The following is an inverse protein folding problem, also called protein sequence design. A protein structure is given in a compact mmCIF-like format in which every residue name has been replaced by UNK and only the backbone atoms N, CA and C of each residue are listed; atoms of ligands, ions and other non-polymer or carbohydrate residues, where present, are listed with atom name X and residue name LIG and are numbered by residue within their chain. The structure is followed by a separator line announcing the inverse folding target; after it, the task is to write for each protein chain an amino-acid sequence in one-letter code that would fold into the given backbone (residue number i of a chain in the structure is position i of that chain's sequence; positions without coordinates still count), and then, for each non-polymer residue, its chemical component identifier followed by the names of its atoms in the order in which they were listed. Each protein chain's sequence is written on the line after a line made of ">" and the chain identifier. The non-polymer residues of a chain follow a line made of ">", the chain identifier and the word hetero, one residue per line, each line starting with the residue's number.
data_IF_233595429746
#
_entry.id   IF_233595429746
#
_cell.length_a   1.000
_cell.length_b   1.000
_cell.length_c   1.000
_cell.angle_alpha   90.00
_cell.angle_beta   90.00
_cell.angle_gamma   90.00
#
_symmetry.space_group_name_H-M   'P 1'
#
loop_
_entity.id
_entity.type
_entity.pdbx_description
1 polymer ?
#
# COMPACT_ATOMS: atom_id res chain seq x y z
N UNK A 1 -14.45 -24.49 15.27
CA UNK A 1 -14.02 -23.18 15.67
C UNK A 1 -14.29 -21.83 14.23
N UNK A 2 -15.34 -21.32 14.73
CA UNK A 2 -15.86 -20.48 13.44
C UNK A 2 -14.56 -19.35 13.60
N UNK A 3 -13.79 -18.84 12.24
CA UNK A 3 -12.82 -18.23 12.35
C UNK A 3 -13.12 -16.56 12.51
N UNK A 4 -13.41 -16.13 13.76
CA UNK A 4 -13.27 -14.39 13.83
C UNK A 4 -12.53 -13.78 13.00
N UNK A 5 -13.29 -13.31 11.96
CA UNK A 5 -12.80 -12.39 11.36
C UNK A 5 -12.74 -11.00 11.92
N UNK A 6 -11.60 -10.20 11.37
CA UNK A 6 -11.50 -8.72 11.65
C UNK A 6 -12.72 -8.00 11.88
N UNK A 7 -13.14 -7.24 12.96
CA UNK A 7 -14.04 -6.26 12.74
C UNK A 7 -13.75 -4.95 12.71
N UNK A 8 -12.54 -5.13 11.17
CA UNK A 8 -12.17 -3.89 11.19
C UNK A 8 -12.92 -2.54 10.78
N UNK A 9 -12.68 -1.50 11.65
CA UNK A 9 -13.28 -0.11 11.11
C UNK A 9 -13.43 0.08 10.16
N UNK A 10 -14.99 0.64 9.19
CA UNK A 10 -15.09 0.81 7.70
C UNK A 10 -15.18 2.50 8.21
N UNK A 11 -14.48 3.19 7.32
CA UNK A 11 -14.15 4.27 7.22
C UNK A 11 -14.71 4.97 5.81
N UNK A 12 -15.42 5.85 6.11
CA UNK A 12 -15.85 6.54 4.43
C UNK A 12 -15.15 8.16 4.29
N UNK A 13 -14.55 7.79 2.91
CA UNK A 13 -13.37 8.44 2.10
C UNK A 13 -14.10 10.09 2.26
N UNK A 14 -15.47 9.91 1.75
CA UNK A 14 -16.27 10.83 1.43
C UNK A 14 -16.74 12.10 2.87
N UNK A 15 -17.02 11.17 4.00
CA UNK A 15 -16.95 12.34 5.84
C UNK A 15 -16.05 12.80 5.59
N UNK A 16 -14.23 11.62 5.55
CA UNK A 16 -13.40 12.40 6.03
C UNK A 16 -13.44 13.81 4.65
N UNK A 17 -13.33 13.68 3.96
CA UNK A 17 -13.62 14.77 2.87
C UNK A 17 -14.13 15.76 3.51
N UNK A 18 -15.16 16.13 4.59
CA UNK A 18 -15.68 16.99 4.43
C UNK A 18 -15.34 17.17 6.36
N UNK A 19 -14.19 16.25 7.14
CA UNK A 19 -13.65 16.64 7.98
C UNK A 19 -14.42 15.77 9.59
N UNK A 20 -15.95 14.92 8.99
CA UNK A 20 -16.36 14.42 9.94
C UNK A 20 -16.24 14.50 11.17
N UNK A 21 -16.17 15.13 12.20
CA UNK A 21 -15.54 14.78 13.45
C UNK A 21 -15.69 13.17 14.28
N UNK A 22 -17.13 12.46 13.88
CA UNK A 22 -17.27 10.86 14.39
C UNK A 22 -16.58 9.76 13.42
N UNK A 23 -16.38 10.47 12.40
CA UNK A 23 -15.07 9.88 11.03
C UNK A 23 -13.84 9.91 11.81
N UNK A 24 -13.04 11.44 11.70
CA UNK A 24 -11.92 11.32 12.13
C UNK A 24 -11.85 10.98 13.63
N UNK A 25 -12.60 10.42 14.45
CA UNK A 25 -12.50 9.78 15.98
C UNK A 25 -12.34 7.80 15.48
N UNK A 26 -13.01 7.91 14.79
CA UNK A 26 -13.01 6.48 13.67
C UNK A 26 -11.29 6.10 13.03
N UNK A 27 -11.13 6.84 12.73
CA UNK A 27 -9.68 6.77 12.18
C UNK A 27 -8.69 7.02 13.31
N UNK A 28 -9.08 7.83 14.27
CA UNK A 28 -7.91 7.81 15.26
C UNK A 28 -8.16 6.79 15.93
N UNK A 29 -8.94 6.14 16.59
CA UNK A 29 -9.04 4.83 16.81
C UNK A 29 -8.50 3.47 16.07
N UNK A 30 -9.16 3.47 15.16
CA UNK A 30 -8.17 2.85 13.68
C UNK A 30 -6.65 2.64 13.62
N UNK A 31 -6.25 3.98 13.67
CA UNK A 31 -4.69 4.22 13.80
C UNK A 31 -4.01 3.72 15.34
N UNK A 32 -4.93 3.69 16.36
CA UNK A 32 -4.03 3.97 17.86
C UNK A 32 -4.39 2.22 18.14
N UNK A 33 -5.11 1.33 17.60
CA UNK A 33 -5.12 0.19 17.98
C UNK A 33 -4.99 -0.78 16.68
N UNK A 34 -5.60 -1.00 15.64
CA UNK A 34 -5.39 -2.17 14.62
C UNK A 34 -4.39 -1.65 13.64
N UNK A 35 -3.82 -0.30 13.44
CA UNK A 35 -3.45 -0.13 12.59
C UNK A 35 -4.04 -0.23 11.00
N UNK A 36 -5.01 -0.81 10.73
CA UNK A 36 -5.53 -1.39 9.67
C UNK A 36 -7.17 -0.43 9.72
N UNK A 37 -8.12 -0.49 8.71
CA UNK A 37 -9.61 -0.54 8.68
C UNK A 37 -9.83 -0.62 6.97
N UNK A 38 -10.73 -0.75 6.37
CA UNK A 38 -11.09 -0.77 5.05
C UNK A 38 -12.18 1.05 4.92
N UNK A 39 -11.49 1.21 3.66
CA UNK A 39 -12.06 2.86 3.35
C UNK A 39 -13.22 1.83 2.44
N UNK A 40 -14.42 3.09 2.62
CA UNK A 40 -15.61 3.17 1.99
C UNK A 40 -15.61 4.70 1.40
N UNK A 41 -16.91 4.57 -0.05
CA UNK A 41 -17.33 5.85 -0.14
C UNK A 41 -16.17 6.92 -0.63
N UNK A 42 -15.25 5.53 -1.33
CA UNK A 42 -13.94 6.40 -2.06
C UNK A 42 -13.66 7.02 -3.20
N UNK A 43 -14.81 6.89 -3.99
CA UNK A 43 -15.59 6.95 -5.39
C UNK A 43 -14.84 6.81 -6.74
N UNK A 44 -13.62 5.80 -6.52
CA UNK A 44 -13.06 5.27 -7.65
C UNK A 44 -14.02 4.90 -8.53
N UNK A 45 -14.08 4.44 -9.75
CA UNK A 45 -15.06 3.87 -10.71
C UNK A 45 -14.55 2.23 -10.96
N UNK A 46 -15.44 1.36 -10.48
CA UNK A 46 -16.20 0.21 -10.61
C UNK A 46 -15.05 -0.45 -12.20
N UNK A 47 -15.39 -0.06 -12.93
CA UNK A 47 -14.47 -0.12 -14.40
C UNK A 47 -13.55 0.26 -14.51
N UNK A 48 -13.11 1.13 -14.09
CA UNK A 48 -11.67 1.59 -13.77
C UNK A 48 -10.48 0.81 -13.46
N UNK A 49 -11.12 -0.06 -12.39
CA UNK A 49 -10.54 -0.72 -11.49
C UNK A 49 -10.90 -2.49 -12.14
N UNK A 50 -12.29 -2.83 -13.11
CA UNK A 50 -11.90 -3.29 -13.75
C UNK A 50 -11.39 -3.75 -14.91
N UNK A 51 -11.29 -2.92 -15.91
CA UNK A 51 -10.12 -2.45 -16.99
C UNK A 51 -8.79 -2.64 -16.39
N UNK A 52 -7.97 -1.86 -15.38
CA UNK A 52 -7.03 -2.37 -14.97
C UNK A 52 -6.58 -4.45 -14.50
N UNK A 53 -7.73 -4.38 -13.94
CA UNK A 53 -7.72 -5.54 -13.62
C UNK A 53 -7.46 -6.53 -14.88
N UNK A 54 -8.24 -6.87 -15.74
CA UNK A 54 -8.41 -7.48 -16.91
C UNK A 54 -7.19 -7.23 -17.90
N UNK A 55 -6.27 -5.96 -18.12
CA UNK A 55 -5.70 -5.91 -18.24
C UNK A 55 -3.94 -6.08 -17.91
N UNK A 56 -4.12 -5.94 -16.39
CA UNK A 56 -2.79 -6.89 -16.18
C UNK A 56 -2.76 -8.63 -15.76
N UNK A 57 -4.24 -9.13 -15.84
CA UNK A 57 -4.24 -10.00 -16.36
C UNK A 57 -3.41 -10.58 -17.45
N UNK A 58 -3.91 -10.14 -18.23
CA UNK A 58 -3.38 -10.07 -20.11
C UNK A 58 -2.19 -9.81 -20.30
N UNK A 59 -1.21 -8.62 -19.18
CA UNK A 59 0.37 -8.77 -19.03
C UNK A 59 0.72 -10.26 -18.34
N UNK A 60 0.44 -10.71 -17.27
CA UNK A 60 0.88 -11.91 -16.67
C UNK A 60 0.73 -12.89 -17.16
N UNK A 61 -0.30 -12.93 -18.52
CA UNK A 61 -0.49 -14.29 -19.13
C UNK A 61 0.51 -14.27 -19.91
N UNK A 62 1.62 -13.34 -20.70
CA UNK A 62 2.84 -13.34 -21.37
C UNK A 62 3.16 -14.38 -20.95
N UNK A 63 4.26 -15.01 -21.91
CA UNK A 63 5.52 -15.74 -21.52
C UNK A 63 6.35 -14.98 -20.95
N UNK A 64 6.99 -15.65 -20.15
CA UNK A 64 8.05 -15.09 -19.02
C UNK A 64 9.13 -14.41 -19.54
N UNK A 65 9.63 -14.56 -20.57
CA UNK A 65 10.79 -14.01 -21.89
C UNK A 65 10.18 -13.04 -21.96
N UNK A 66 8.77 -12.84 -22.19
CA UNK A 66 8.24 -11.37 -22.46
C UNK A 66 7.90 -10.56 -21.50
N UNK A 67 7.64 -11.10 -20.48
CA UNK A 67 7.54 -10.12 -19.08
C UNK A 67 8.87 -9.81 -18.58
N UNK A 68 9.79 -10.09 -19.16
CA UNK A 68 11.39 -10.44 -18.42
C UNK A 68 11.92 -9.00 -19.10
N UNK A 69 11.16 -8.70 -20.02
CA UNK A 69 11.72 -7.51 -21.57
C UNK A 69 11.18 -6.08 -20.53
N UNK A 70 10.40 -6.14 -19.63
CA UNK A 70 10.22 -5.03 -18.74
C UNK A 70 10.75 -5.37 -16.91
N UNK A 71 11.39 -5.93 -16.63
CA UNK A 71 12.15 -6.63 -15.76
C UNK A 71 12.44 -5.28 -14.74
N UNK A 72 13.18 -5.55 -13.58
CA UNK A 72 13.82 -4.19 -13.07
C UNK A 72 15.12 -3.91 -13.53
N UNK A 73 16.00 -5.07 -14.29
CA UNK A 73 16.72 -4.56 -14.70
C UNK A 73 17.09 -3.79 -15.76
N UNK A 74 15.84 -3.80 -16.49
CA UNK A 74 15.75 -2.73 -17.70
C UNK A 74 15.32 -1.31 -17.49
N UNK A 75 15.09 -1.05 -16.21
CA UNK A 75 14.37 0.14 -15.46
C UNK A 75 15.30 1.28 -15.71
N UNK A 76 15.47 2.40 -16.24
CA UNK A 76 16.43 3.60 -15.77
C UNK A 76 16.44 4.54 -14.94
N UNK A 77 15.54 4.42 -14.16
CA UNK A 77 15.15 4.99 -12.76
C UNK A 77 15.80 4.47 -11.71
N UNK A 78 16.27 5.01 -10.59
CA UNK A 78 16.51 4.80 -9.58
C UNK A 78 15.69 4.83 -8.08
N UNK A 79 15.71 4.03 -7.26
CA UNK A 79 16.15 2.65 -7.31
C UNK A 79 14.97 1.41 -8.80
N UNK A 80 15.92 0.91 -9.33
CA UNK A 80 15.51 -0.39 -9.99
C UNK A 80 14.54 -0.77 -9.69
N UNK A 81 14.68 -1.43 -8.62
CA UNK A 81 13.85 -2.47 -8.22
C UNK A 81 12.09 -1.79 -7.41
N UNK A 82 11.80 -0.66 -8.00
CA UNK A 82 10.67 -0.23 -7.34
C UNK A 82 9.93 0.14 -8.40
N UNK A 83 10.48 -0.56 -9.86
CA UNK A 83 9.96 -0.45 -11.37
C UNK A 83 10.11 -1.74 -12.03
N UNK A 84 9.09 -1.96 -12.82
CA UNK A 84 8.80 -3.01 -13.64
C UNK A 84 8.51 -4.20 -12.84
N UNK A 85 8.39 -5.66 -13.79
CA UNK A 85 8.20 -6.77 -13.56
C UNK A 85 9.12 -7.81 -12.45
N UNK A 86 8.83 -8.80 -11.58
CA UNK A 86 9.25 -9.21 -10.98
C UNK A 86 8.66 -10.30 -10.92
N UNK A 87 9.74 -10.92 -11.39
CA UNK A 87 9.37 -13.25 -11.35
C UNK A 87 8.34 -13.36 -10.05
N UNK A 88 7.55 -14.77 -10.06
CA UNK A 88 7.88 -15.62 -8.87
C UNK A 88 8.55 -15.85 -8.26
N UNK A 89 9.05 -15.41 -6.90
CA UNK A 89 10.02 -15.74 -6.03
C UNK A 89 11.00 -14.95 -6.39
N UNK A 90 10.78 -13.42 -7.26
CA UNK A 90 11.99 -12.99 -6.89
C UNK A 90 11.89 -11.42 -5.56
N UNK A 91 10.94 -11.77 -4.68
CA UNK A 91 10.94 -11.12 -3.65
C UNK A 91 11.31 -11.83 -2.37
N UNK A 92 11.91 -11.47 -1.55
CA UNK A 92 11.27 -12.11 -0.34
C UNK A 92 11.21 -11.31 1.06
N UNK A 93 10.02 -11.47 1.28
CA UNK A 93 9.40 -10.44 2.45
C UNK A 93 9.47 -10.81 4.05
N UNK A 94 10.06 -12.65 3.90
CA UNK A 94 9.95 -13.10 5.45
C UNK A 94 11.32 -14.39 4.73
N UNK A 95 12.36 -13.71 5.50
CA UNK A 95 13.37 -14.91 5.19
C UNK A 95 13.02 -16.16 5.51
N UNK A 96 12.12 -16.25 7.03
CA UNK A 96 12.33 -17.56 7.22
C UNK A 96 11.53 -18.23 6.58
N UNK A 97 10.48 -17.85 5.26
CA UNK A 97 9.56 -18.64 4.67
C UNK A 97 9.80 -18.71 2.85
N UNK A 98 11.68 -18.45 3.03
CA UNK A 98 11.59 -18.07 1.70
C UNK A 98 11.12 -17.20 0.43
N UNK A 99 11.61 -17.67 -0.69
CA UNK A 99 10.93 -16.55 -1.80
C UNK A 99 9.12 -16.25 -1.64
N UNK A 100 9.02 -15.13 -1.76
CA UNK A 100 7.58 -14.85 -2.15
C UNK A 100 6.87 -15.49 -3.41
N UNK A 101 5.61 -16.57 -3.78
CA UNK A 101 5.94 -17.09 -5.24
C UNK A 101 4.85 -16.47 -5.66
N UNK A 102 4.61 -15.20 -6.11
CA UNK A 102 4.16 -14.07 -6.70
C UNK A 102 4.51 -13.07 -7.19
N UNK A 103 4.07 -12.90 -8.84
CA UNK A 103 4.50 -11.86 -9.69
C UNK A 103 4.35 -10.64 -9.30
N UNK A 104 4.79 -9.55 -9.74
CA UNK A 104 5.16 -7.92 -9.52
C UNK A 104 5.03 -7.34 -10.66
N UNK A 105 4.23 -6.13 -10.83
CA UNK A 105 4.66 -5.21 -11.61
C UNK A 105 4.61 -3.99 -10.87
N UNK A 106 5.52 -3.19 -10.73
CA UNK A 106 5.84 -1.65 -10.34
C UNK A 106 6.08 -0.54 -11.09
N UNK A 107 5.13 0.29 -10.50
CA UNK A 107 5.15 1.28 -11.16
C UNK A 107 5.08 2.66 -10.25
N UNK A 108 4.89 3.71 -10.64
CA UNK A 108 4.64 5.08 -9.54
C UNK A 108 4.11 6.54 -10.60
N UNK A 109 4.84 7.52 -10.19
CA UNK A 109 4.28 8.98 -10.55
C UNK A 109 5.75 9.40 -11.44
N UNK A 110 5.38 9.39 -12.36
CA UNK A 110 6.18 10.19 -13.49
C UNK A 110 6.47 11.81 -13.14
N UNK A 111 7.73 12.40 -12.87
CA UNK A 111 7.50 14.11 -12.50
C UNK A 111 8.38 14.91 -13.08
N UNK A 112 8.44 15.60 -14.25
CA UNK A 112 8.89 16.25 -14.72
C UNK A 112 9.83 17.44 -13.68
N UNK A 113 10.88 18.31 -14.61
CA UNK A 113 11.65 18.86 -13.89
C UNK A 113 12.46 18.47 -13.25
N UNK A 114 13.28 19.74 -12.00
CA UNK A 114 14.07 19.41 -11.28
C UNK A 114 13.73 18.51 -9.99
N UNK A 115 12.59 18.35 -9.34
CA UNK A 115 12.45 17.10 -8.65
C UNK A 115 11.83 16.00 -9.42
N UNK A 116 11.65 15.86 -10.87
CA UNK A 116 11.77 14.89 -11.44
C UNK A 116 13.10 13.69 -11.29
N UNK A 117 14.20 14.47 -10.87
CA UNK A 117 15.56 13.67 -11.10
C UNK A 117 15.71 13.23 -9.57
N UNK A 118 15.14 13.46 -8.67
CA UNK A 118 14.79 12.52 -7.52
C UNK A 118 15.23 11.20 -7.71
N UNK A 119 15.27 10.29 -6.65
CA UNK A 119 14.85 8.79 -6.74
C UNK A 119 13.34 8.80 -6.75
N UNK A 120 12.65 7.43 -7.19
CA UNK A 120 11.12 7.01 -7.13
C UNK A 120 10.54 8.02 -8.50
N UNK A 121 10.91 9.22 -8.57
CA UNK A 121 10.17 9.94 -9.58
C UNK A 121 10.45 9.99 -11.21
N UNK A 122 11.09 9.22 -11.62
CA UNK A 122 10.96 8.85 -12.91
C UNK A 122 10.41 8.08 -13.67
N UNK A 123 9.96 7.90 -14.88
CA UNK A 123 9.60 7.20 -15.85
C UNK A 123 10.05 5.97 -15.98
N UNK A 124 8.48 4.99 -15.81
CA UNK A 124 8.71 3.57 -16.33
C UNK A 124 9.00 3.28 -17.47
N UNK A 125 9.83 2.10 -18.05
CA UNK A 125 9.62 1.12 -19.29
C UNK A 125 8.33 0.39 -19.10
N UNK A 126 7.42 0.65 -19.54
CA UNK A 126 6.16 0.01 -19.78
C UNK A 126 6.15 -0.76 -21.09
N UNK A 127 5.12 -1.71 -21.34
CA UNK A 127 4.79 -2.74 -22.59
C UNK A 127 3.99 -1.71 -23.08
N UNK A 128 4.32 -1.46 -24.44
CA UNK A 128 3.38 -0.88 -25.20
C UNK A 128 1.96 -1.75 -26.09
N UNK A 129 1.19 -1.28 -26.43
CA UNK A 129 -0.20 -1.65 -26.97
C UNK A 129 -0.08 -3.20 -27.54
N UNK A 130 1.16 -2.93 -28.17
CA UNK A 130 0.96 -4.60 -29.12
C UNK A 130 1.71 -5.86 -28.04
N UNK A 131 2.32 -5.54 -26.83
CA UNK A 131 2.66 -6.33 -26.27
C UNK A 131 1.78 -6.43 -24.96
N UNK A 132 1.09 -4.97 -24.81
CA UNK A 132 0.43 -5.50 -23.83
C UNK A 132 -1.08 -4.27 -23.93
N UNK A 133 -1.62 -4.94 -24.41
CA UNK A 133 -3.03 -4.16 -24.70
C UNK A 133 -3.72 -3.33 -24.06
N UNK A 134 -3.55 -2.04 -23.55
CA UNK A 134 -4.29 -1.53 -22.20
C UNK A 134 -3.23 -1.46 -20.73
N UNK A 135 -2.61 -2.58 -20.56
CA UNK A 135 -1.95 -2.37 -19.57
C UNK A 135 -1.26 -0.90 -19.35
N UNK A 136 -0.59 -0.47 -19.90
CA UNK A 136 -0.25 1.21 -19.22
C UNK A 136 -1.26 2.32 -18.87
N UNK A 137 -2.29 2.33 -20.11
CA UNK A 137 -3.04 3.57 -19.87
C UNK A 137 -4.19 2.87 -18.51
N UNK A 138 -4.87 1.67 -18.58
CA UNK A 138 -5.28 1.11 -17.56
C UNK A 138 -5.00 1.69 -16.07
N UNK A 139 -3.65 1.31 -16.07
CA UNK A 139 -3.04 0.84 -14.81
C UNK A 139 -2.81 2.73 -14.25
N UNK A 140 -2.21 3.35 -15.15
CA UNK A 140 -2.65 4.91 -14.98
C UNK A 140 -3.29 5.48 -14.76
N UNK A 141 -4.53 4.81 -15.07
CA UNK A 141 -6.23 5.87 -15.00
C UNK A 141 -6.15 4.90 -13.40
N UNK A 142 -6.28 3.73 -13.23
CA UNK A 142 -6.55 3.66 -11.87
C UNK A 142 -5.32 4.50 -11.16
N UNK A 143 -4.32 4.62 -11.17
CA UNK A 143 -3.50 5.48 -10.35
C UNK A 143 -3.59 6.75 -10.25
N UNK A 144 -4.15 7.74 -10.95
CA UNK A 144 -4.56 8.95 -10.69
C UNK A 144 -5.90 9.19 -10.04
N UNK A 145 -6.86 7.80 -10.26
CA UNK A 145 -8.31 7.91 -9.54
C UNK A 145 -7.78 7.67 -7.59
N UNK A 146 -6.80 6.54 -7.72
CA UNK A 146 -6.33 6.47 -6.39
C UNK A 146 -5.47 7.73 -5.76
N UNK A 147 -5.18 8.43 -6.71
CA UNK A 147 -4.13 9.52 -5.73
C UNK A 147 -5.07 10.67 -5.46
N UNK A 148 -5.88 11.00 -7.14
CA UNK A 148 -7.07 12.33 -6.74
C UNK A 148 -8.24 12.16 -5.43
N UNK A 149 -8.47 10.50 -5.38
CA UNK A 149 -9.68 10.41 -5.10
C UNK A 149 -9.47 10.08 -3.27
N UNK A 150 -8.29 9.45 -2.92
CA UNK A 150 -7.68 8.62 -1.44
C UNK A 150 -7.01 9.69 -0.94
N UNK A 151 -5.62 9.72 -1.70
CA UNK A 151 -4.64 10.52 -0.83
C UNK A 151 -5.20 12.09 -0.11
N UNK A 152 -5.85 12.80 -0.96
CA UNK A 152 -6.23 13.92 -0.08
C UNK A 152 -7.07 13.87 1.45
N UNK A 153 -8.20 13.12 1.19
CA UNK A 153 -9.03 13.03 2.45
C UNK A 153 -8.26 12.72 3.39
N UNK A 154 -6.69 11.33 3.14
CA UNK A 154 -6.81 10.82 4.07
C UNK A 154 -5.22 11.67 4.75
N UNK A 155 -4.63 12.18 3.96
CA UNK A 155 -3.72 13.45 4.39
C UNK A 155 -3.72 14.56 4.93
N UNK A 156 -5.12 15.13 4.73
CA UNK A 156 -6.15 15.90 5.72
C UNK A 156 -6.31 15.23 6.72
N UNK A 157 -7.20 14.43 6.79
CA UNK A 157 -7.20 14.05 8.34
C UNK A 157 -6.00 13.29 9.57
N UNK A 158 -5.17 12.93 8.24
CA UNK A 158 -3.64 12.40 9.46
C UNK A 158 -3.38 13.69 10.04
N UNK A 159 -3.43 14.75 8.85
CA UNK A 159 -2.82 16.21 9.57
C UNK A 159 -3.66 16.67 10.53
N UNK A 160 -4.80 16.38 10.83
CA UNK A 160 -5.39 16.77 12.01
C UNK A 160 -5.65 16.20 13.09
N UNK A 161 -5.28 14.71 12.82
CA UNK A 161 -4.74 13.47 13.71
C UNK A 161 -3.64 13.48 14.57
N UNK A 162 -2.93 14.27 13.90
CA UNK A 162 -1.83 14.96 14.39
C UNK A 162 -1.23 16.41 14.93
N UNK A 163 -2.65 16.38 15.30
CA UNK A 163 -2.90 18.01 15.84
C UNK A 163 -2.63 19.31 15.24
N UNK A 164 -1.80 19.07 13.84
CA UNK A 164 -1.43 20.24 13.11
C UNK A 164 -2.74 20.70 12.10
N UNK A 165 -3.07 21.50 11.52
CA UNK A 165 -3.71 22.62 10.59
C UNK A 165 -3.88 21.18 9.15
N UNK A 166 -5.27 21.05 8.64
CA UNK A 166 -5.28 19.94 7.59
C UNK A 166 -4.48 19.73 6.62
N UNK A 167 -4.01 21.10 5.86
CA UNK A 167 -2.61 20.99 5.00
C UNK A 167 -1.22 20.56 5.39
N UNK A 168 -0.81 20.10 6.67
CA UNK A 168 0.79 19.94 7.39
C UNK A 168 1.71 19.04 6.25
N UNK A 169 0.52 17.83 6.05
CA UNK A 169 0.80 16.88 5.03
C UNK A 169 1.17 17.76 3.51
N UNK A 170 0.71 18.39 3.21
CA UNK A 170 0.09 18.81 1.87
C UNK A 170 2.31 19.37 1.18
N UNK A 171 2.17 20.19 2.16
CA UNK A 171 4.00 20.50 2.46
C UNK A 171 5.20 20.07 1.95
N UNK A 172 4.97 18.56 2.20
CA UNK A 172 5.63 17.68 2.13
C UNK A 172 5.40 16.31 0.80
N UNK A 173 3.86 16.41 0.71
CA UNK A 173 3.61 16.02 -0.64
C UNK A 173 3.45 16.40 -2.11
N UNK A 174 4.26 17.59 -2.53
CA UNK A 174 4.26 18.07 -3.50
C UNK A 174 5.46 18.16 -4.28
N UNK A 175 5.79 17.14 -4.93
CA UNK A 175 5.32 16.23 -5.39
C UNK A 175 4.92 15.08 -4.31
N UNK A 176 4.57 13.97 -4.17
CA UNK A 176 4.68 12.99 -3.46
C UNK A 176 5.34 11.93 -3.68
N UNK A 177 5.99 11.01 -2.60
CA UNK A 177 6.43 9.70 -3.74
C UNK A 177 5.42 8.48 -3.57
N UNK A 178 4.80 7.85 -4.97
CA UNK A 178 4.11 6.92 -4.66
C UNK A 178 4.60 5.78 -5.69
N UNK A 179 4.50 4.46 -4.72
CA UNK A 179 4.77 3.48 -5.45
C UNK A 179 3.45 2.16 -5.70
N UNK A 180 2.88 2.40 -6.84
CA UNK A 180 1.87 1.48 -7.41
C UNK A 180 2.38 0.11 -7.93
N UNK A 181 2.18 -1.12 -7.33
CA UNK A 181 2.33 -2.44 -7.61
C UNK A 181 1.07 -3.15 -8.14
N UNK A 182 1.01 -3.74 -8.50
CA UNK A 182 0.28 -4.74 -9.04
C UNK A 182 0.77 -6.56 -8.82
N UNK A 183 0.26 -7.13 -7.93
CA UNK A 183 0.51 -8.57 -7.28
C UNK A 183 -0.40 -9.68 -8.18
N UNK A 184 0.23 -10.54 -9.18
CA UNK A 184 -0.69 -11.71 -9.39
C UNK A 184 0.09 -12.96 -8.55
N UNK A 185 -1.26 -13.35 -7.92
CA UNK A 185 -0.83 -14.72 -7.16
C UNK A 185 -1.77 -15.76 -8.29
N UNK A 186 -0.93 -16.84 -8.68
CA UNK A 186 -1.47 -17.88 -9.52
C UNK A 186 -2.46 -19.14 -8.59
N UNK A 187 -3.32 -19.49 -9.49
CA UNK A 187 -4.38 -20.69 -9.24
C UNK A 187 -3.53 -21.68 -8.87
N UNK A 188 -4.19 -22.61 -8.01
CA UNK A 188 -3.86 -24.21 -7.73
C UNK A 188 -2.38 -24.05 -7.07
N UNK A 189 -1.09 -23.16 -7.30
CA UNK A 189 -0.35 -23.36 -6.47
C UNK A 189 -0.06 -22.90 -5.18
N UNK A 190 0.87 -23.26 -4.49
CA UNK A 190 1.29 -21.88 -3.26
C UNK A 190 1.81 -20.76 -3.65
N UNK A 191 0.57 -19.94 -3.17
CA UNK A 191 1.57 -18.32 -3.29
C UNK A 191 1.23 -17.63 -1.91
N UNK A 192 2.04 -16.55 -1.55
CA UNK A 192 1.94 -16.07 -0.51
C UNK A 192 2.88 -14.92 -0.60
N UNK A 193 2.14 -13.76 0.36
CA UNK A 193 3.17 -12.48 1.12
C UNK A 193 3.71 -12.51 2.20
N UNK A 194 5.40 -12.95 2.43
CA UNK A 194 5.79 -12.84 3.82
C UNK A 194 5.29 -11.96 4.75
N UNK A 195 5.21 -12.09 5.84
CA UNK A 195 4.84 -11.77 7.08
C UNK A 195 5.54 -10.03 7.19
N UNK A 196 5.19 -8.82 7.07
CA UNK A 196 5.82 -7.61 6.74
C UNK A 196 4.84 -6.20 7.35
N UNK A 197 5.52 -5.40 7.03
CA UNK A 197 4.89 -3.88 7.51
C UNK A 197 5.23 -3.25 6.33
N UNK A 198 4.31 -2.08 5.92
CA UNK A 198 4.65 -1.16 4.80
C UNK A 198 5.32 -0.18 5.39
N UNK A 199 6.25 0.36 4.46
CA UNK A 199 7.04 1.80 5.12
C UNK A 199 6.81 3.18 4.84
N UNK A 200 5.24 3.20 4.41
CA UNK A 200 5.21 5.00 3.82
C UNK A 200 4.18 5.61 4.92
N UNK A 201 3.53 6.83 4.86
CA UNK A 201 2.19 6.95 5.55
C UNK A 201 1.28 5.88 5.67
N UNK A 202 0.87 6.07 4.54
CA UNK A 202 -0.20 4.18 4.58
C UNK A 202 -0.35 4.00 3.22
N UNK A 203 -0.94 2.81 3.33
CA UNK A 203 -1.02 1.97 2.04
C UNK A 203 -2.38 1.54 1.63
N UNK A 204 -2.81 2.09 0.62
CA UNK A 204 -4.29 1.54 -0.25
C UNK A 204 -4.46 0.24 -0.85
N UNK A 205 -4.81 -0.91 -0.60
CA UNK A 205 -4.76 -2.16 -1.02
C UNK A 205 -6.11 -2.57 -2.22
N UNK A 206 -5.86 -2.19 -3.12
CA UNK A 206 -7.63 -2.95 -3.85
C UNK A 206 -7.58 -4.08 -4.10
N UNK A 207 -8.35 -4.59 -3.80
CA UNK A 207 -8.46 -6.17 -4.27
C UNK A 207 -9.90 -6.01 -4.88
N UNK A 208 -9.48 -6.55 -6.34
CA UNK A 208 -10.58 -6.33 -7.39
C UNK A 208 -11.37 -7.65 -7.13
N UNK A 209 -12.52 -7.83 -7.34
CA UNK A 209 -13.07 -9.32 -7.97
C UNK A 209 -12.74 -9.65 -9.06
N UNK A 210 -12.14 -11.03 -8.70
CA UNK A 210 -11.52 -11.79 -10.10
C UNK A 210 -12.40 -11.76 -11.36
N UNK A 211 -12.96 -11.40 -12.43
CA UNK A 211 -13.47 -11.83 -13.46
C UNK A 211 -13.85 -13.18 -13.80
N UNK A 212 -15.35 -13.99 -13.81
CA UNK A 212 -15.74 -15.14 -13.47
C UNK A 212 -15.39 -15.36 -15.37
N UNK A 213 -15.59 -16.85 -15.43
CA UNK A 213 -14.93 -17.49 -16.68
C UNK A 213 -16.08 -17.08 -18.02
N UNK A 214 -17.02 -16.79 -17.43
CA UNK A 214 -17.83 -16.45 -18.13
C UNK A 214 -18.73 -15.16 -18.70
N UNK A 215 -17.93 -14.09 -18.32
CA UNK A 215 -18.33 -13.02 -18.66
C UNK A 215 -17.51 -12.61 -19.98
N UNK A 216 -18.64 -12.32 -21.06
CA UNK A 216 -18.87 -11.99 -22.17
C UNK A 216 -17.19 -10.71 -22.66
N UNK A 217 -16.48 -10.86 -23.39
CA UNK A 217 -15.15 -9.62 -23.84
C UNK A 217 -15.90 -8.74 -23.40
N UNK A 218 -15.72 -7.18 -23.29
CA UNK A 218 -16.23 -6.15 -23.41
C UNK A 218 -16.30 -5.42 -25.21
N UNK A 219 -15.49 -6.72 -26.23
CA UNK A 219 -15.77 -5.96 -27.75
C UNK A 219 -16.95 -7.15 -28.14
N UNK A 220 -17.98 -7.50 -27.57
CA UNK A 220 -18.54 -7.85 -28.10
C UNK A 220 -19.80 -7.04 -27.95
N UNK A 221 -20.17 -6.22 -28.63
CA UNK A 221 -21.11 -5.84 -28.52
C UNK A 221 -22.10 -6.10 -29.74
N UNK A 222 -23.59 -7.07 -29.39
CA UNK A 222 -24.45 -7.40 -29.92
C UNK A 222 -24.98 -8.59 -29.16
N UNK A 223 -26.21 -8.23 -28.04
CA UNK A 223 -26.86 -9.23 -27.11
C UNK A 223 -27.37 -8.76 -25.89
N UNK A 224 -28.65 -8.67 -26.49
CA UNK A 224 -29.64 -8.65 -25.01
C UNK A 224 -29.48 -8.83 -23.61
N UNK A 225 -29.25 -7.79 -22.94
CA UNK A 225 -29.65 -7.69 -21.52
C UNK A 225 -30.74 -8.14 -20.96
N UNK A 226 -30.27 -9.60 -20.42
CA UNK A 226 -31.37 -10.31 -19.36
C UNK A 226 -30.63 -9.87 -18.29
N UNK A 227 -31.46 -8.85 -17.15
CA UNK A 227 -31.54 -8.87 -16.41
C UNK A 227 -32.05 -9.82 -15.37
N UNK A 228 -31.26 -11.02 -15.06
CA UNK A 228 -31.29 -12.04 -13.77
C UNK A 228 -30.84 -11.67 -12.82
N UNK A 229 -31.77 -10.70 -11.65
CA UNK A 229 -31.31 -11.06 -10.24
C UNK A 229 -31.41 -12.28 -10.05
N UNK A 230 -30.38 -12.88 -9.72
CA UNK A 230 -30.01 -14.31 -8.40
C UNK A 230 -29.17 -13.79 -7.54
N UNK A 231 -29.45 -13.48 -6.75
CA UNK A 231 -28.33 -13.38 -5.35
C UNK A 231 -28.37 -14.48 -4.97
N UNK A 232 -27.13 -15.58 -5.46
CA UNK A 232 -26.39 -16.61 -5.36
C UNK A 232 -25.64 -16.47 -3.42
N UNK A 233 -27.08 -16.58 -2.65
CA UNK A 233 -26.23 -17.03 -1.36
C UNK A 233 -25.68 -17.67 -0.87
N UNK A 234 -25.46 -18.99 -2.16
CA UNK A 234 -24.59 -20.30 -1.62
C UNK A 234 -23.26 -19.85 -1.79
N UNK A 235 -22.90 -18.61 -2.87
CA UNK A 235 -21.50 -18.64 -2.74
C UNK A 235 -20.49 -18.45 -1.03
N UNK A 236 -19.74 -19.51 -1.18
CA UNK A 236 -18.63 -19.42 -0.14
C UNK A 236 -17.96 -18.13 -0.30
N UNK A 237 -17.94 -17.26 0.81
CA UNK A 237 -17.70 -15.78 0.69
C UNK A 237 -15.55 -16.02 0.49
N UNK A 238 -15.24 -15.57 -0.97
CA UNK A 238 -13.84 -15.99 -1.08
C UNK A 238 -13.53 -15.45 0.00
N UNK A 239 -12.44 -16.81 0.12
CA UNK A 239 -11.40 -16.81 1.34
C UNK A 239 -10.52 -16.16 1.60
N UNK A 240 -10.91 -15.50 2.63
CA UNK A 240 -9.80 -14.07 3.19
C UNK A 240 -8.34 -14.66 3.23
N UNK A 241 -7.68 -14.04 1.96
CA UNK A 241 -6.24 -14.60 1.75
C UNK A 241 -5.00 -13.44 2.79
N UNK A 242 -5.80 -12.14 2.66
CA UNK A 242 -4.91 -10.95 4.01
C UNK A 242 -5.49 -11.59 5.36
N UNK A 243 -4.60 -11.40 6.28
CA UNK A 243 -4.40 -11.35 7.50
C UNK A 243 -3.60 -10.34 7.89
N UNK A 244 -4.25 -9.68 9.18
CA UNK A 244 -3.67 -8.71 9.77
C UNK A 244 -3.02 -8.89 11.52
N UNK A 245 -2.47 -9.28 11.61
CA UNK A 245 -1.38 -9.35 13.11
C UNK A 245 -1.98 -8.04 14.14
N UNK A 246 -3.41 -8.51 14.97
CA UNK A 246 -3.66 -7.41 15.89
C UNK A 246 -4.67 -8.13 17.12
N UNK A 247 -4.10 -7.71 18.26
CA UNK A 247 -4.97 -8.55 19.28
C UNK A 247 -4.01 -9.74 19.73
N UNK A 248 -2.92 -9.69 19.25
CA UNK A 248 -1.85 -11.20 19.72
C UNK A 248 -2.15 -12.08 18.53
N UNK A 249 -2.54 -11.78 17.61
CA UNK A 249 -3.06 -13.10 16.84
C UNK A 249 -3.13 -12.91 15.52
N UNK A 250 -3.31 -13.32 14.38
CA UNK A 250 -3.44 -13.51 12.94
C UNK A 250 -4.95 -13.39 12.82
N UNK A 251 -5.28 -12.25 12.03
CA UNK A 251 -6.82 -11.85 11.74
C UNK A 251 -7.64 -11.63 10.25
N UNK A 252 -8.05 -12.35 9.80
CA UNK A 252 -8.13 -12.42 8.37
C UNK A 252 -9.13 -11.33 8.17
N UNK A 253 -8.40 -10.74 7.27
CA UNK A 253 -9.22 -9.45 6.49
C UNK A 253 -9.77 -9.74 4.50
N UNK A 254 -11.24 -9.77 4.99
CA UNK A 254 -12.06 -10.22 3.87
C UNK A 254 -12.40 -9.21 2.74
N UNK A 255 -12.15 -9.93 1.70
CA UNK A 255 -12.36 -8.68 0.21
C UNK A 255 -14.38 -8.46 0.93
N UNK A 256 -14.37 -7.05 0.80
CA UNK A 256 -15.65 -5.87 1.22
C UNK A 256 -16.01 -5.19 -0.12
N UNK A 257 -17.60 -5.75 -0.15
CA UNK A 257 -18.10 -4.92 -1.80
C UNK A 257 -18.08 -3.37 -1.83
N UNK A 258 -17.31 -2.30 -2.07
CA UNK A 258 -17.33 -0.90 -2.63
C UNK A 258 -16.85 -0.53 -1.24
N UNK A 259 -16.00 -1.19 -0.58
CA UNK A 259 -14.71 -0.52 0.40
C UNK A 259 -13.17 -1.64 -0.13
N UNK A 260 -12.08 -1.15 0.30
CA UNK A 260 -10.49 -1.76 0.22
C UNK A 260 -9.61 -1.24 1.43
N UNK A 261 -8.67 -2.89 2.05
CA UNK A 261 -8.17 -2.34 3.06
C UNK A 261 -7.37 -0.72 2.94
N UNK A 262 -7.01 -0.47 4.02
CA UNK A 262 -5.88 0.59 4.32
C UNK A 262 -5.28 0.73 5.38
N UNK A 263 -3.80 0.57 5.50
CA UNK A 263 -3.01 0.62 6.50
C UNK A 263 -2.26 1.49 6.94
N UNK A 264 -1.67 1.71 8.22
CA UNK A 264 -0.65 2.81 8.41
C UNK A 264 0.52 2.32 8.02
N UNK A 265 1.64 2.72 7.73
CA UNK A 265 3.03 2.57 7.43
C UNK A 265 4.03 3.06 8.60
N UNK A 266 4.86 2.61 8.60
CA UNK A 266 6.11 2.57 9.65
C UNK A 266 6.34 4.56 9.65
N UNK A 267 6.51 4.80 8.49
CA UNK A 267 6.72 6.57 8.17
C UNK A 267 5.67 7.30 9.35
N UNK A 268 4.81 7.39 9.20
CA UNK A 268 3.51 7.34 9.67
C UNK A 268 3.57 7.36 11.21
N UNK A 269 3.78 5.82 11.63
CA UNK A 269 4.16 5.86 13.08
C UNK A 269 4.94 6.35 13.41
N UNK A 270 6.36 6.53 13.02
CA UNK A 270 7.74 7.52 13.60
C UNK A 270 7.38 8.53 13.58
N UNK A 271 6.37 9.27 12.46
CA UNK A 271 6.22 10.44 12.61
C UNK A 271 5.21 11.02 13.57
N UNK A 272 4.20 10.05 14.15
CA UNK A 272 3.43 10.25 15.48
C UNK A 272 3.47 9.73 16.92
N UNK A 273 4.91 9.84 16.73
CA UNK A 273 5.92 9.19 18.04
C UNK A 273 5.35 8.17 18.33
N UNK A 274 5.33 7.11 17.41
CA UNK A 274 4.39 5.61 17.80
C UNK A 274 3.06 5.74 17.85
N UNK A 275 2.51 6.84 18.24
CA UNK A 275 1.08 6.97 18.69
C UNK A 275 -0.09 6.09 17.52
N UNK A 276 0.18 6.15 16.24
CA UNK A 276 -0.20 5.12 15.37
C UNK A 276 0.70 4.22 15.24
N UNK A 277 -0.08 3.10 14.59
CA UNK A 277 0.44 1.39 14.90
C UNK A 277 0.71 1.28 13.34
N UNK A 278 1.89 0.58 12.98
CA UNK A 278 2.04 -0.17 11.64
C UNK A 278 2.09 -1.36 11.93
N UNK A 279 1.43 -2.14 11.43
CA UNK A 279 0.54 -3.75 11.95
C UNK A 279 1.50 -4.49 11.07
N UNK A 280 1.73 -5.44 11.07
CA UNK A 280 2.57 -6.28 10.67
C UNK A 280 1.09 -6.88 9.74
N UNK A 281 1.44 -7.62 8.48
CA UNK A 281 0.33 -8.02 7.64
C UNK A 281 1.06 -9.20 6.65
N UNK A 282 0.31 -10.01 6.00
CA UNK A 282 0.30 -11.09 5.16
C UNK A 282 -0.36 -11.71 4.39
N UNK A 283 -0.01 -12.37 3.15
CA UNK A 283 -0.94 -12.99 2.28
C UNK A 283 -0.68 -14.61 2.32
N UNK A 284 -1.59 -15.11 2.42
CA UNK A 284 -1.94 -17.03 2.32
C UNK A 284 -2.92 -16.75 1.52
N UNK A 285 -2.16 -17.28 -0.11
CA UNK A 285 -3.31 -17.37 -0.80
C UNK A 285 -2.74 -19.37 -1.83
N UNK A 286 -2.78 -20.21 -0.23
CA UNK A 286 -2.47 -21.43 -0.82
C UNK A 286 -3.58 -22.23 -1.51
N UNK A 287 -3.00 -22.73 -2.94
CA UNK A 287 -3.75 -23.85 -3.39
C UNK A 287 -5.50 -23.41 -4.15
N UNK A 288 -5.73 -21.91 -3.77
CA UNK A 288 -6.74 -21.71 -4.15
C UNK A 288 -7.39 -21.91 -5.66
N UNK A 289 -8.67 -22.44 -6.08
CA UNK A 289 -8.98 -22.37 -7.78
C UNK A 289 -9.22 -21.46 -8.66
N UNK A 290 -8.92 -20.12 -7.85
CA UNK A 290 -8.80 -18.90 -8.86
C UNK A 290 -7.66 -18.46 -8.40
N UNK A 291 -7.48 -17.81 -9.15
CA UNK A 291 -6.19 -16.99 -9.04
C UNK A 291 -6.52 -15.30 -8.24
N UNK A 292 -5.56 -15.00 -8.02
CA UNK A 292 -5.83 -13.26 -7.21
C UNK A 292 -4.65 -12.46 -7.69
N UNK A 293 -5.95 -11.26 -8.02
CA UNK A 293 -4.56 -10.12 -8.10
C UNK A 293 -5.25 -8.95 -7.16
N UNK A 294 -4.48 -7.98 -6.84
CA UNK A 294 -4.30 -6.90 -5.82
C UNK A 294 -3.36 -5.99 -6.41
N UNK A 295 -3.71 -4.49 -6.06
CA UNK A 295 -4.01 -3.63 -6.37
C UNK A 295 -2.73 -2.45 -5.50
N UNK A 296 -2.11 -2.62 -4.27
CA UNK A 296 -1.30 -2.24 -3.27
C UNK A 296 -1.13 -0.52 -4.12
N UNK A 297 -1.01 0.64 -3.19
CA UNK A 297 -0.72 1.91 -3.37
C UNK A 297 0.12 2.55 -1.96
N UNK A 298 1.19 2.74 -2.53
CA UNK A 298 2.52 3.10 -1.44
C UNK A 298 2.75 4.61 -1.12
N UNK A 299 2.03 5.05 -0.67
CA UNK A 299 2.28 6.66 -0.47
C UNK A 299 2.99 7.07 0.42
N UNK A 300 4.36 7.81 0.24
CA UNK A 300 5.08 8.86 0.87
C UNK A 300 5.29 10.01 0.50
N UNK A 301 5.58 10.99 1.40
CA UNK A 301 5.80 12.23 1.06
C UNK A 301 6.73 11.93 -0.05
N UNK A 302 7.46 13.20 -0.56
CA UNK A 302 8.61 13.72 -1.41
C UNK A 302 9.80 13.27 -0.97
N UNK A 303 10.16 12.62 -2.19
CA UNK A 303 11.77 11.56 -1.22
C UNK A 303 12.84 12.63 -0.52
N UNK A 304 12.50 13.96 -0.61
CA UNK A 304 14.20 14.62 0.30
C UNK A 304 13.07 14.98 1.31
N UNK A 305 12.03 15.33 1.45
CA UNK A 305 11.41 15.11 2.12
C UNK A 305 11.94 15.00 3.88
N UNK A 306 12.00 15.99 5.13
CA UNK A 306 12.03 15.77 6.02
C UNK A 306 11.02 16.30 7.16
N UNK A 307 10.15 15.26 7.02
CA UNK A 307 9.21 15.64 8.57
C UNK A 307 9.17 15.69 10.07
N UNK A 308 8.43 16.64 10.22
CA UNK A 308 8.64 16.81 11.92
C UNK A 308 8.06 15.31 12.80
N UNK A 309 8.73 15.09 13.74
CA UNK A 309 8.28 14.06 14.71
C UNK A 309 7.23 14.87 15.62
N UNK A 310 6.08 14.09 15.75
CA UNK A 310 4.89 15.28 16.85
C UNK A 310 4.85 14.30 17.69
N UNK A 311 5.14 14.65 18.88
CA UNK A 311 4.93 14.04 20.41
C UNK A 311 3.16 14.65 20.63
N UNK A 312 2.69 13.29 20.83
CA UNK A 312 0.57 13.29 20.64
C UNK A 312 1.20 12.91 22.58
N UNK A 313 0.61 14.28 22.98
CA UNK A 313 0.38 13.52 24.40
C UNK A 313 -0.77 12.98 24.42
N UNK A 314 -0.90 12.13 25.25
CA UNK A 314 -2.65 11.97 25.39
C UNK A 314 -2.85 12.35 27.21
N UNK A 315 -4.14 13.36 26.69
CA UNK A 315 -4.86 13.77 28.06
C UNK A 315 -5.66 12.49 28.30
N UNK A 316 -5.75 12.23 29.57
CA UNK A 316 -6.74 11.74 30.13
C UNK A 316 -7.90 12.73 30.56
N UNK A 317 -8.74 13.42 29.88
CA UNK A 317 -10.21 14.06 30.20
C UNK A 317 -11.43 13.50 29.54
N UNK A 318 -12.10 13.43 30.69
CA UNK A 318 -13.63 13.16 30.26
C UNK A 318 -14.77 13.63 29.53
N UNK A 319 -14.10 14.70 28.43
CA UNK A 319 -14.98 16.03 27.64
C UNK A 319 -14.08 15.83 26.56
N UNK A 320 -14.77 15.45 25.54
CA UNK A 320 -14.36 15.86 23.97
C UNK A 320 -13.66 17.15 23.64
N UNK A 321 -12.09 17.12 23.57
CA UNK A 321 -11.84 18.34 22.76
C UNK A 321 -10.25 18.33 23.07
N UNK A 322 -9.99 18.32 21.59
CA UNK A 322 -8.78 18.52 20.48
C UNK A 322 -6.92 18.36 21.68
N UNK A 323 -6.32 17.92 21.32
CA UNK A 323 -4.96 17.18 21.62
C UNK A 323 -4.34 18.31 21.30
N UNK A 324 -3.52 19.29 22.67
CA UNK A 324 -2.65 20.29 22.85
C UNK A 324 -1.17 19.76 21.93
N UNK A 325 -0.55 20.27 20.67
CA UNK A 325 0.61 19.78 20.34
C UNK A 325 1.44 20.55 21.69
N UNK A 326 2.61 20.34 21.90
CA UNK A 326 3.60 21.02 22.22
C UNK A 326 4.85 21.79 21.22
N UNK A 327 4.67 22.94 20.61
CA UNK A 327 5.47 24.04 19.84
C UNK A 327 7.11 23.72 20.29
N UNK A 328 7.72 23.12 19.29
CA UNK A 328 9.23 23.22 19.77
C UNK A 328 9.68 24.40 18.87
N UNK A 329 9.52 25.53 20.17
CA UNK A 329 10.66 26.63 19.60
C UNK A 329 12.01 26.02 20.04
N UNK A 330 13.05 26.07 19.35
CA UNK A 330 14.44 25.62 19.48
C UNK A 330 15.18 26.95 19.96
N UNK A 331 15.19 27.39 21.23
CA UNK A 331 16.21 28.17 21.69
C UNK A 331 17.21 26.97 22.32
N UNK A 332 18.63 27.42 22.14
CA UNK A 332 19.77 26.82 22.79
C UNK A 332 19.88 26.99 23.88
N UNK A 333 20.28 26.01 24.26
CA UNK A 333 21.12 26.34 25.38
C UNK A 333 22.01 24.82 25.87
N UNK A 334 22.86 24.72 25.96
CA UNK A 334 24.02 23.66 26.24
C UNK A 334 23.70 23.38 27.83
N UNK A 335 23.64 21.88 28.15
CA UNK A 335 24.70 21.16 28.76
C UNK A 335 24.12 19.87 29.28
N UNK A 336 25.57 19.30 28.32
CA UNK A 336 25.96 17.58 28.52
C UNK A 336 25.32 16.54 29.26
N UNK A 337 24.27 16.18 29.46
CA UNK A 337 23.60 14.46 30.44
C UNK A 337 23.89 13.97 29.14
N UNK A 338 24.68 12.50 29.76
CA UNK A 338 24.31 11.31 28.15
C UNK A 338 22.84 11.02 28.07
N UNK A 339 22.45 10.96 26.62
CA UNK A 339 21.09 10.11 26.25
C UNK A 339 21.94 9.61 24.65
N UNK A 340 21.57 8.68 24.52
CA UNK A 340 21.74 7.76 23.21
C UNK A 340 21.26 8.87 21.96
N UNK A 341 22.30 8.69 21.06
CA UNK A 341 22.22 9.84 20.02
C UNK A 341 21.11 9.24 19.33
N UNK A 342 20.28 8.35 18.51
CA UNK A 342 18.63 7.91 18.23
C UNK A 342 17.81 8.89 18.36
N UNK A 343 17.65 9.64 20.10
CA UNK A 343 16.77 10.02 20.30
C UNK A 343 16.28 11.38 19.86
N UNK A 344 17.27 12.26 18.93
CA UNK A 344 17.66 13.71 18.93
C UNK A 344 17.52 13.94 17.11
N UNK A 345 16.75 13.43 16.63
CA UNK A 345 16.01 14.25 15.31
C UNK A 345 14.63 15.16 15.73
N UNK A 346 13.95 16.36 15.57
CA UNK A 346 12.41 16.46 15.77
C UNK A 346 11.74 16.00 14.39
N UNK A 347 12.76 15.29 13.34
CA UNK A 347 12.33 15.00 12.13
C UNK A 347 12.37 13.83 11.63
N UNK A 348 12.31 12.99 10.46
CA UNK A 348 12.50 11.94 10.00
C UNK A 348 12.57 12.29 8.50
N UNK A 349 13.74 11.89 8.19
CA UNK A 349 13.98 11.41 6.73
C UNK A 349 12.97 10.35 5.49
N UNK A 350 12.45 11.05 5.29
CA UNK A 350 11.61 9.85 3.59
C UNK A 350 12.92 9.09 3.14
N UNK A 351 14.08 9.87 2.94
CA UNK A 351 14.81 9.04 2.21
C UNK A 351 15.32 7.76 3.07
N UNK A 352 15.62 8.54 4.37
CA UNK A 352 16.70 7.30 5.10
C UNK A 352 15.59 6.10 5.20
N UNK A 353 14.09 6.34 5.76
CA UNK A 353 13.35 5.23 5.46
C UNK A 353 13.15 4.53 4.29
N UNK A 354 13.08 5.24 3.20
CA UNK A 354 12.73 4.36 1.89
C UNK A 354 13.71 3.62 1.59
N UNK A 355 15.57 3.73 1.29
CA UNK A 355 16.51 3.53 1.42
C UNK A 355 17.16 2.05 2.25
N UNK A 356 16.72 2.39 3.31
CA UNK A 356 16.96 1.04 4.61
C UNK A 356 16.12 -0.18 3.46
N UNK A 357 14.84 0.53 3.69
CA UNK A 357 14.12 -1.29 4.21
C UNK A 357 13.91 -1.51 2.25
N UNK A 358 14.74 -1.05 1.23
CA UNK A 358 14.53 -1.29 -0.19
C UNK A 358 16.09 -1.83 -0.23
N UNK A 359 17.02 -1.91 0.97
CA UNK A 359 18.26 -2.68 1.11
C UNK A 359 17.94 -4.37 1.69
N UNK A 360 16.91 -4.23 2.12
CA UNK A 360 16.45 -5.10 3.49
C UNK A 360 15.64 -6.42 2.15
N UNK A 361 14.73 -5.24 1.47
CA UNK A 361 13.58 -6.60 0.75
C UNK A 361 14.27 -7.31 -0.14
N UNK A 362 15.53 -6.17 -0.99
CA UNK A 362 15.82 -6.95 -2.40
C UNK A 362 17.49 -7.43 -2.40
N UNK A 363 17.92 -7.25 -1.23
CA UNK A 363 19.85 -7.67 -1.34
C UNK A 363 19.46 -9.78 -1.24
N UNK A 364 18.38 -10.19 -0.87
CA UNK A 364 18.60 -12.00 -0.75
C UNK A 364 18.30 -12.25 -2.05
N UNK A 365 18.05 -11.60 -3.25
CA UNK A 365 17.42 -11.97 -4.78
C UNK A 365 18.51 -11.97 -5.70
N UNK A 366 19.64 -11.89 -5.61
CA UNK A 366 20.36 -11.70 -6.83
C UNK A 366 21.57 -12.56 -6.91
N UNK A 367 22.11 -13.50 -7.95
CA UNK A 367 23.07 -14.64 -7.76
C UNK A 367 24.43 -14.19 -7.43
N UNK A 368 25.44 -15.06 -7.47
CA UNK A 368 26.70 -15.53 -7.05
C UNK A 368 27.58 -15.01 -6.04
N UNK A 369 27.53 -16.30 -5.18
CA UNK A 369 28.71 -16.34 -4.12
C UNK A 369 29.15 -15.67 -2.66
N UNK A 370 28.09 -15.98 -2.23
CA UNK A 370 29.19 -15.74 -0.07
C UNK A 370 28.61 -16.83 0.51
N UNK A 371 29.15 -17.67 0.33
CA UNK A 371 28.58 -18.70 1.45
C UNK A 371 29.45 -17.98 2.51
N UNK A 372 28.31 -17.72 3.53
CA UNK A 372 29.41 -17.89 4.96
C UNK A 372 28.74 -19.14 5.76
N UNK A 373 29.73 -19.53 5.83
CA UNK A 373 29.77 -20.56 7.10
C UNK A 373 29.19 -20.41 8.00
N UNK A 374 28.35 -21.54 9.27
CA UNK A 374 28.29 -21.23 10.31
C UNK A 374 27.98 -22.17 10.75
N UNK A 375 29.05 -22.45 11.32
CA UNK A 375 29.01 -23.95 12.32
C UNK A 375 28.67 -24.08 13.16
N UNK A 376 27.91 -25.16 13.72
CA UNK A 376 27.04 -25.99 14.97
C UNK A 376 25.91 -25.39 15.27
#
# INVERSE_FOLDING_TARGET
>A
MAERCANLPIISLSALRCLCPKELEKLRRACTTEGFFYASDHGIGEEIVNEATVSALRFFSLPLEKKLQFSQEHQSITPKTCRGYVPAGGETLDSTRGADPKEIFDDGLEVEGEKGRANFMGRTFLPDETTAPGFAASTAALRREVVDKVMPPLCKAFSILLGHKETFLDEFMSPPTLIQRCIFYPANCNSFAGKHTDNGLFTALLVPKMPTTNEPSPHDTNGSVSETGDDDKTATPPKASLEVFTQGRWIPVPPLKGCFPVNIGDLLQHISGGTFVSTPHRVEHHFSPSPRISFPFFFYPFYESRVPVVALEEEEDSSHQLIKVRGGEGKGNNEETGRDPEKTSGFVSVKEVMDRNFSQIWQEGGGAGRSKELED
#
